data_IF_266544082423
#
_entry.id   IF_266544082423
#
_cell.length_a   1.000
_cell.length_b   1.000
_cell.length_c   1.000
_cell.angle_alpha   90.00
_cell.angle_beta   90.00
_cell.angle_gamma   90.00
#
_symmetry.space_group_name_H-M   'P 1'
#
loop_
_entity.id
_entity.type
_entity.pdbx_description
1 polymer ?
#
# COMPACT_ATOMS: atom_id res chain seq x y z
N UNK A 1 86.30 15.45 17.19
CA UNK A 1 86.65 14.01 17.02
C UNK A 1 85.58 12.51 16.34
N UNK A 2 86.14 12.21 15.23
CA UNK A 2 85.85 10.71 14.83
C UNK A 2 84.47 10.80 13.69
N UNK A 3 84.63 10.63 12.66
CA UNK A 3 84.56 9.67 11.94
C UNK A 3 83.89 8.85 12.35
N UNK A 4 82.92 8.22 11.20
CA UNK A 4 83.24 7.80 9.85
C UNK A 4 81.86 6.84 8.92
N UNK A 5 81.18 6.53 8.14
CA UNK A 5 81.74 6.15 6.76
C UNK A 5 80.26 5.86 6.26
N UNK A 6 80.34 5.85 4.86
CA UNK A 6 78.97 5.34 3.91
C UNK A 6 79.29 4.35 3.87
N UNK A 7 78.33 3.56 3.72
CA UNK A 7 78.52 1.98 2.39
C UNK A 7 77.07 2.57 1.54
N UNK A 8 77.60 2.69 0.60
CA UNK A 8 76.26 2.27 -0.67
C UNK A 8 76.44 0.99 -0.96
N UNK A 9 74.92 0.26 -0.84
CA UNK A 9 74.53 -0.51 -1.17
C UNK A 9 73.82 -0.53 -2.66
N UNK A 10 73.92 -0.79 -3.70
CA UNK A 10 73.32 -0.61 -5.24
C UNK A 10 72.62 -2.31 -4.93
N UNK A 11 71.18 -1.69 -5.45
CA UNK A 11 70.22 -2.48 -5.15
C UNK A 11 69.97 -2.78 -6.43
N UNK A 12 69.57 -3.96 -7.40
CA UNK A 12 69.35 -4.53 -8.59
C UNK A 12 67.64 -4.00 -8.55
N UNK A 13 67.40 -3.17 -9.86
CA UNK A 13 66.13 -3.05 -10.82
C UNK A 13 65.21 -4.32 -10.98
N UNK A 14 64.74 -4.58 -10.02
CA UNK A 14 63.60 -5.73 -10.86
C UNK A 14 62.27 -5.18 -11.47
N UNK A 15 62.37 -5.44 -12.81
CA UNK A 15 60.98 -4.92 -13.86
C UNK A 15 60.25 -5.85 -13.40
N UNK A 16 58.99 -5.85 -12.75
CA UNK A 16 57.90 -6.50 -12.97
C UNK A 16 56.69 -5.75 -13.80
N UNK A 17 56.82 -6.68 -15.00
CA UNK A 17 55.60 -6.85 -16.19
C UNK A 17 54.30 -6.23 -14.92
N UNK A 18 53.76 -5.14 -14.77
CA UNK A 18 52.00 -5.66 -14.74
C UNK A 18 51.16 -5.85 -15.37
N UNK A 19 50.76 -7.16 -15.58
CA UNK A 19 49.89 -7.17 -16.28
C UNK A 19 48.82 -6.45 -16.06
N UNK A 20 48.40 -5.74 -16.48
CA UNK A 20 47.30 -4.68 -16.49
C UNK A 20 45.64 -5.65 -16.49
N UNK A 21 45.53 -6.32 -16.21
CA UNK A 21 43.97 -6.97 -16.45
C UNK A 21 42.94 -6.27 -16.28
N UNK A 22 42.26 -6.03 -17.47
CA UNK A 22 40.89 -4.70 -17.65
C UNK A 22 40.07 -5.64 -17.04
N UNK A 23 39.81 -5.61 -15.77
CA UNK A 23 38.68 -6.35 -15.04
C UNK A 23 37.25 -5.25 -15.19
N UNK A 24 36.72 -5.35 -16.28
CA UNK A 24 35.48 -4.82 -16.87
C UNK A 24 34.88 -4.76 -15.38
N UNK A 25 34.06 -4.16 -14.84
CA UNK A 25 32.91 -4.30 -13.41
C UNK A 25 32.11 -4.48 -14.56
N UNK A 26 31.63 -6.38 -14.14
CA UNK A 26 30.58 -6.94 -14.13
C UNK A 26 29.97 -6.30 -13.32
N UNK A 27 29.30 -5.54 -12.65
CA UNK A 27 28.79 -4.97 -11.26
C UNK A 27 27.37 -5.78 -11.48
N UNK A 28 27.37 -6.95 -11.52
CA UNK A 28 26.23 -7.86 -11.11
C UNK A 28 25.46 -7.35 -10.62
N UNK A 29 23.94 -6.96 -11.44
CA UNK A 29 22.76 -6.06 -10.52
C UNK A 29 22.72 -6.95 -9.78
N UNK A 30 23.02 -7.41 -8.52
CA UNK A 30 22.85 -8.78 -7.11
C UNK A 30 21.26 -7.70 -6.32
N UNK A 31 20.39 -7.27 -7.33
CA UNK A 31 19.05 -6.69 -6.96
C UNK A 31 17.97 -6.68 -7.98
N UNK A 32 17.18 -7.73 -8.08
CA UNK A 32 16.29 -8.25 -9.71
C UNK A 32 15.29 -6.92 -9.44
N UNK A 33 15.57 -5.85 -8.84
CA UNK A 33 14.71 -4.83 -8.61
C UNK A 33 15.08 -4.05 -10.00
N UNK A 34 13.69 -3.88 -10.98
CA UNK A 34 13.63 -2.92 -12.09
C UNK A 34 13.94 -1.28 -11.17
N UNK A 35 15.19 -1.04 -11.91
CA UNK A 35 15.10 0.81 -11.44
C UNK A 35 13.49 1.57 -11.05
N UNK A 36 12.99 1.12 -12.01
CA UNK A 36 11.94 2.05 -11.88
C UNK A 36 10.80 1.46 -11.63
N UNK A 37 11.07 0.28 -10.65
CA UNK A 37 10.32 -0.58 -10.09
C UNK A 37 10.52 -0.26 -8.35
N UNK A 38 9.69 1.09 -7.58
CA UNK A 38 9.57 0.76 -6.17
C UNK A 38 9.07 0.05 -5.52
N UNK A 39 9.02 -0.66 -5.06
CA UNK A 39 8.50 -1.50 -3.60
C UNK A 39 7.24 -0.33 -3.23
N UNK A 40 5.82 -1.28 -2.92
CA UNK A 40 4.86 -0.11 -2.61
C UNK A 40 5.68 0.27 -1.08
N UNK A 41 5.12 1.61 -0.81
CA UNK A 41 5.54 2.09 0.55
C UNK A 41 4.24 1.79 1.28
N UNK A 42 4.75 1.71 2.81
CA UNK A 42 3.27 1.58 3.37
C UNK A 42 2.39 2.30 3.54
N UNK A 43 2.65 3.64 2.75
CA UNK A 43 1.83 4.63 2.04
C UNK A 43 0.90 4.25 0.69
N UNK A 44 1.26 3.47 0.26
CA UNK A 44 0.57 3.20 -1.02
C UNK A 44 -0.31 2.04 -0.46
N UNK A 45 -0.09 1.16 0.88
CA UNK A 45 -1.17 -0.41 1.11
C UNK A 45 -2.19 0.15 1.46
N UNK A 46 -2.04 1.66 2.30
CA UNK A 46 -2.83 2.50 2.90
C UNK A 46 -4.12 2.95 1.72
N UNK A 47 -3.18 3.52 -0.22
CA UNK A 47 -3.93 4.61 -0.39
C UNK A 47 -5.40 3.45 -1.13
N UNK A 48 -5.96 4.03 -0.92
CA UNK A 48 -7.83 4.07 -1.50
C UNK A 48 -8.00 3.09 -0.65
N UNK A 49 -7.62 3.14 0.64
CA UNK A 49 -8.48 1.92 1.81
C UNK A 49 -9.48 3.14 2.51
N UNK A 50 -10.62 2.53 2.71
CA UNK A 50 -11.56 2.42 3.65
C UNK A 50 -11.49 2.20 5.29
N UNK A 51 -11.55 2.77 6.30
CA UNK A 51 -11.82 2.15 7.85
C UNK A 51 -13.01 2.75 8.34
N UNK A 52 -13.53 2.00 9.55
CA UNK A 52 -14.82 2.08 10.32
C UNK A 52 -14.19 1.69 11.53
N UNK A 53 -14.11 3.00 12.50
CA UNK A 53 -13.61 2.50 13.88
C UNK A 53 -14.53 1.55 14.09
N UNK A 54 -13.94 0.68 15.47
CA UNK A 54 -14.78 -0.33 15.39
C UNK A 54 -14.66 -0.25 17.43
N UNK A 55 -13.60 0.33 17.39
CA UNK A 55 -13.24 0.25 19.14
C UNK A 55 -12.58 1.11 19.59
N UNK A 56 -12.86 1.91 20.04
CA UNK A 56 -11.89 3.12 21.00
C UNK A 56 -11.80 2.41 22.52
N UNK A 57 -10.03 2.06 22.68
CA UNK A 57 -10.19 1.90 24.54
C UNK A 57 -9.37 2.73 25.05
N UNK A 58 -9.58 2.96 25.96
CA UNK A 58 -8.96 4.16 26.96
C UNK A 58 -7.73 4.04 27.72
N UNK A 59 -6.84 4.31 28.28
CA UNK A 59 -6.35 4.18 28.92
C UNK A 59 -6.81 3.30 30.51
N UNK A 60 -6.22 2.10 30.61
CA UNK A 60 -6.82 1.63 31.81
C UNK A 60 -7.56 0.53 31.39
N UNK A 61 -8.11 0.19 29.96
CA UNK A 61 -8.56 -0.59 29.42
C UNK A 61 -10.26 -0.48 29.29
N UNK A 62 -10.67 0.77 29.84
CA UNK A 62 -11.83 1.39 29.66
C UNK A 62 -12.54 1.28 28.51
N UNK A 63 -13.69 1.36 27.50
CA UNK A 63 -14.35 1.38 26.24
C UNK A 63 -14.76 2.54 26.15
N UNK A 64 -14.81 3.20 25.06
CA UNK A 64 -15.56 4.76 25.13
C UNK A 64 -16.49 3.86 24.02
N UNK A 65 -17.88 4.74 24.65
CA UNK A 65 -19.00 5.10 22.92
C UNK A 65 -18.81 5.39 22.27
N UNK A 66 -18.54 4.71 20.94
CA UNK A 66 -18.79 5.30 19.96
C UNK A 66 -19.92 5.12 19.12
N UNK A 67 -20.13 5.56 17.97
CA UNK A 67 -21.15 5.11 17.11
C UNK A 67 -21.28 3.40 16.57
N UNK A 68 -21.49 2.52 15.97
CA UNK A 68 -21.34 1.60 15.44
C UNK A 68 -22.88 1.12 14.61
N UNK A 69 -22.15 0.44 13.36
CA UNK A 69 -22.68 0.30 11.97
C UNK A 69 -23.92 -0.74 12.66
N UNK A 70 -23.83 -1.56 13.42
CA UNK A 70 -25.25 -2.48 14.09
C UNK A 70 -26.41 -1.26 15.04
N UNK A 71 -26.05 -0.68 15.28
CA UNK A 71 -27.03 0.70 15.86
C UNK A 71 -27.59 1.38 15.28
N UNK A 72 -27.45 1.18 13.54
CA UNK A 72 -27.98 2.28 12.66
C UNK A 72 -27.37 3.60 12.49
N UNK A 73 -26.19 3.79 13.07
CA UNK A 73 -25.79 4.77 13.18
C UNK A 73 -24.25 4.85 12.97
N UNK A 74 -24.44 5.89 12.11
CA UNK A 74 -23.07 6.00 10.87
C UNK A 74 -21.81 5.73 11.51
N UNK A 75 -20.37 5.18 11.66
CA UNK A 75 -19.33 5.35 12.11
C UNK A 75 -18.24 6.25 12.04
N UNK A 76 -17.45 6.38 12.79
CA UNK A 76 -16.60 7.21 12.69
C UNK A 76 -15.71 6.53 11.55
N UNK A 77 -14.95 7.39 10.71
CA UNK A 77 -14.05 7.02 9.22
C UNK A 77 -12.96 7.20 8.97
N UNK A 78 -11.84 6.90 8.48
CA UNK A 78 -10.83 6.89 7.74
C UNK A 78 -10.78 6.32 6.00
N UNK A 79 -10.57 7.67 5.25
CA UNK A 79 -9.99 6.70 3.76
C UNK A 79 -9.20 7.53 3.70
N UNK A 80 -8.04 7.01 2.85
CA UNK A 80 -6.86 7.16 2.46
C UNK A 80 -6.90 7.44 1.32
N UNK A 81 -6.66 8.67 1.14
CA UNK A 81 -6.32 9.11 -0.88
C UNK A 81 -4.79 9.27 -1.26
N UNK A 82 -4.42 8.60 -2.22
CA UNK A 82 -3.46 8.86 -2.80
C UNK A 82 -3.87 9.17 -4.38
N UNK A 83 -4.13 10.76 -4.64
CA UNK A 83 -4.21 10.66 -5.86
C UNK A 83 -2.91 12.07 -5.95
N UNK A 84 -2.65 12.21 -7.53
CA UNK A 84 -1.36 12.60 -8.47
C UNK A 84 -1.09 13.93 -7.41
N UNK A 85 -1.69 13.94 -6.01
CA UNK A 85 -0.83 14.81 -5.33
C UNK A 85 0.10 14.13 -3.88
N UNK A 86 0.04 15.36 -3.09
CA UNK A 86 0.25 14.51 -1.46
C UNK A 86 -0.63 13.27 -1.02
N UNK A 87 -0.34 12.68 -0.19
CA UNK A 87 -1.27 11.68 0.51
C UNK A 87 -2.62 12.59 1.22
N UNK A 88 -3.24 12.07 1.42
CA UNK A 88 -4.16 12.53 1.97
C UNK A 88 -5.37 11.81 2.56
N UNK A 89 -5.79 11.68 4.03
CA UNK A 89 -6.74 11.17 4.58
C UNK A 89 -7.79 12.18 4.62
N UNK A 90 -8.98 11.15 4.90
CA UNK A 90 -10.33 12.08 4.92
C UNK A 90 -11.64 11.10 6.05
N UNK A 91 -13.19 11.64 6.24
CA UNK A 91 -13.42 10.52 6.74
C UNK A 91 -14.51 10.86 7.40
N UNK A 92 -15.28 10.86 8.51
CA UNK A 92 -16.74 11.26 9.24
C UNK A 92 -15.92 11.04 10.59
N UNK A 93 -16.29 12.17 11.59
CA UNK A 93 -15.50 12.10 12.76
C UNK A 93 -16.79 12.25 13.81
N UNK A 94 -18.12 11.95 13.59
CA UNK A 94 -19.02 11.40 14.28
C UNK A 94 -19.66 12.35 14.34
N UNK A 95 -19.50 13.56 14.07
CA UNK A 95 -20.53 15.15 13.28
C UNK A 95 -20.47 15.28 12.29
N UNK A 96 -18.80 15.70 11.99
CA UNK A 96 -18.55 16.58 10.67
C UNK A 96 -17.61 15.47 9.75
N UNK A 97 -17.31 16.00 8.62
CA UNK A 97 -16.55 15.43 7.49
C UNK A 97 -15.26 15.98 7.85
N UNK A 98 -14.13 15.13 7.82
CA UNK A 98 -12.57 16.10 8.03
C UNK A 98 -11.70 15.60 6.82
N UNK A 99 -10.61 16.22 6.43
CA UNK A 99 -9.69 16.05 6.00
C UNK A 99 -8.22 16.25 6.10
N UNK A 100 -6.97 16.07 6.33
CA UNK A 100 -5.93 16.11 6.50
C UNK A 100 -4.99 15.35 5.74
N UNK A 101 -3.62 16.05 5.44
CA UNK A 101 -2.65 15.64 4.53
C UNK A 101 -1.69 14.54 5.91
N UNK A 102 -1.38 13.47 5.21
CA UNK A 102 -0.60 12.79 6.00
C UNK A 102 0.44 11.61 5.47
N UNK A 103 1.59 11.35 6.01
CA UNK A 103 2.47 10.72 5.62
C UNK A 103 3.10 9.51 6.51
N UNK A 104 3.62 8.34 5.52
CA UNK A 104 3.73 7.09 6.44
C UNK A 104 5.69 7.31 6.34
N UNK A 105 6.53 7.14 7.66
CA UNK A 105 7.37 7.20 7.79
C UNK A 105 7.83 6.21 8.88
N UNK A 106 9.03 4.97 8.62
CA UNK A 106 9.25 4.04 9.28
C UNK A 106 7.84 3.23 9.70
N UNK A 107 6.85 3.02 8.86
CA UNK A 107 5.92 2.01 9.23
C UNK A 107 4.92 2.85 10.34
N UNK A 108 4.97 4.32 10.46
CA UNK A 108 4.03 4.87 11.56
C UNK A 108 3.77 5.91 10.35
N UNK A 109 2.36 6.05 10.68
CA UNK A 109 1.21 7.10 9.91
C UNK A 109 1.83 8.49 10.88
N UNK A 110 1.73 9.56 9.89
CA UNK A 110 2.07 10.88 10.63
C UNK A 110 0.70 11.80 9.87
N UNK A 111 -0.03 12.43 10.73
CA UNK A 111 -0.92 13.60 10.16
C UNK A 111 -0.11 14.82 10.43
N UNK A 112 0.13 15.35 9.60
CA UNK A 112 1.15 16.31 9.10
C UNK A 112 0.35 17.91 9.37
N UNK A 113 -0.60 17.75 9.95
CA UNK A 113 -1.26 19.20 10.14
C UNK A 113 -2.47 18.74 10.61
N UNK A 114 -3.17 19.82 11.24
CA UNK A 114 -4.40 19.82 12.46
C UNK A 114 -5.41 19.84 11.16
N UNK A 115 -6.35 18.44 11.56
CA UNK A 115 -7.63 18.33 10.13
C UNK A 115 -8.17 19.44 10.34
N UNK A 116 -8.98 19.58 8.76
CA UNK A 116 -9.86 20.25 8.53
C UNK A 116 -11.49 19.76 8.61
N UNK A 117 -12.65 20.29 9.35
CA UNK A 117 -13.54 19.71 9.22
C UNK A 117 -14.91 20.74 8.65
N UNK A 118 -15.96 20.30 8.62
CA UNK A 118 -16.94 20.79 8.25
C UNK A 118 -17.81 21.07 10.13
N UNK A 119 -18.33 22.48 9.73
CA UNK A 119 -18.67 22.97 11.10
C UNK A 119 -20.65 23.17 10.93
N UNK A 120 -21.03 21.59 11.08
CA UNK A 120 -22.62 21.37 11.47
C UNK A 120 -22.74 21.04 12.89
N UNK A 121 -23.35 21.61 13.73
CA UNK A 121 -24.02 21.60 14.66
C UNK A 121 -24.89 20.30 15.38
N UNK A 122 -24.28 19.56 15.76
CA UNK A 122 -24.26 18.02 16.07
C UNK A 122 -25.00 17.65 18.04
N UNK A 123 -25.73 16.93 18.34
CA UNK A 123 -25.67 16.65 19.80
C UNK A 123 -24.20 16.65 20.44
N UNK A 124 -24.30 17.32 21.68
CA UNK A 124 -23.02 17.91 22.65
C UNK A 124 -22.19 16.20 22.81
N UNK A 125 -22.77 15.07 22.67
CA UNK A 125 -21.86 13.75 22.71
C UNK A 125 -20.91 13.69 21.74
N UNK A 126 -21.55 13.83 20.24
CA UNK A 126 -21.30 13.86 18.88
C UNK A 126 -20.06 14.85 18.86
N UNK A 127 -20.39 16.02 19.27
CA UNK A 127 -19.73 17.28 19.62
C UNK A 127 -18.06 16.76 19.95
N UNK A 128 -18.30 16.09 21.21
CA UNK A 128 -17.47 15.77 22.05
C UNK A 128 -16.39 14.73 21.43
N UNK A 129 -16.99 14.08 21.02
CA UNK A 129 -16.05 12.82 20.50
C UNK A 129 -15.88 12.73 19.22
N UNK A 130 -16.19 13.80 18.29
CA UNK A 130 -15.29 14.71 17.32
C UNK A 130 -13.96 15.05 17.61
N UNK A 131 -14.61 16.20 18.47
CA UNK A 131 -13.12 17.20 19.18
C UNK A 131 -12.07 15.91 19.68
N UNK A 132 -12.51 14.96 20.34
CA UNK A 132 -11.59 13.76 20.89
C UNK A 132 -10.91 13.18 19.85
N UNK A 133 -11.39 12.53 18.54
CA UNK A 133 -11.01 12.09 17.46
C UNK A 133 -9.99 12.56 16.81
N UNK A 134 -10.61 14.08 16.35
CA UNK A 134 -10.04 14.89 15.59
C UNK A 134 -8.56 14.71 16.38
N UNK A 135 -8.40 15.47 17.27
CA UNK A 135 -7.18 15.79 18.23
C UNK A 135 -6.47 14.32 18.27
N UNK A 136 -6.91 13.50 18.60
CA UNK A 136 -6.21 12.01 18.24
C UNK A 136 -5.46 12.16 16.68
N UNK A 137 -5.87 12.60 15.86
CA UNK A 137 -5.33 12.35 14.36
C UNK A 137 -3.76 12.78 14.84
N UNK A 138 -3.45 13.98 15.25
CA UNK A 138 -2.40 14.66 15.12
C UNK A 138 -1.30 13.75 16.61
N UNK A 139 -1.84 12.86 17.37
CA UNK A 139 -1.46 12.35 18.68
C UNK A 139 -0.97 10.63 18.30
N UNK A 140 -0.94 9.64 16.87
CA UNK A 140 -0.28 9.04 16.36
C UNK A 140 0.96 8.48 17.00
N UNK A 141 1.14 7.76 17.67
CA UNK A 141 2.64 7.28 17.86
C UNK A 141 2.74 6.14 17.10
N UNK A 142 2.07 5.13 17.14
CA UNK A 142 2.40 3.90 16.88
C UNK A 142 0.84 3.55 15.57
N UNK A 143 1.13 2.76 14.29
CA UNK A 143 0.18 2.25 13.49
C UNK A 143 0.51 0.67 13.23
N UNK A 144 -0.11 0.12 13.41
CA UNK A 144 -0.16 -1.82 13.24
C UNK A 144 -1.20 -1.92 12.02
N UNK A 145 -0.47 -2.89 11.38
CA UNK A 145 -1.64 -3.61 10.49
C UNK A 145 -1.98 -5.03 10.64
N UNK A 146 -2.73 -6.05 10.75
CA UNK A 146 -2.63 -7.11 11.17
C UNK A 146 -2.08 -8.19 9.76
N UNK A 147 -2.14 -7.17 8.52
CA UNK A 147 -1.22 -8.18 7.26
C UNK A 147 -0.83 -7.13 6.29
N UNK A 148 0.19 -7.11 5.85
CA UNK A 148 0.74 -6.00 5.01
C UNK A 148 0.66 -6.05 3.62
N UNK A 149 0.10 -7.40 3.18
CA UNK A 149 -0.50 -7.13 1.55
C UNK A 149 -2.06 -7.08 1.62
N UNK A 150 -2.98 -7.47 2.40
CA UNK A 150 -4.15 -7.25 2.68
C UNK A 150 -4.78 -7.00 3.93
N UNK A 151 -4.73 -5.70 4.43
CA UNK A 151 -4.78 -5.24 5.84
C UNK A 151 -6.17 -5.27 6.22
N UNK A 152 -6.78 -6.33 6.93
CA UNK A 152 -8.12 -5.97 7.63
C UNK A 152 -8.59 -5.05 8.63
N UNK A 153 -7.65 -5.09 9.43
CA UNK A 153 -7.52 -4.24 10.37
C UNK A 153 -6.37 -3.26 10.55
N UNK A 154 -7.02 -2.22 11.24
CA UNK A 154 -5.55 -1.42 11.66
C UNK A 154 -6.14 -0.94 13.13
N UNK A 155 -4.65 -0.57 13.64
CA UNK A 155 -4.57 -0.27 15.20
C UNK A 155 -3.76 1.24 15.19
N UNK A 156 -4.20 1.76 15.82
CA UNK A 156 -3.35 3.65 16.00
C UNK A 156 -3.35 2.97 17.82
N UNK A 157 -2.08 3.80 18.09
CA UNK A 157 -1.95 4.07 19.66
C UNK A 157 -2.09 5.52 19.59
N UNK A 158 -2.36 6.20 20.55
CA UNK A 158 -2.47 7.06 20.75
C UNK A 158 -1.57 7.92 21.70
N UNK A 159 -0.50 9.16 21.98
CA UNK A 159 0.68 9.62 22.99
C UNK A 159 0.02 9.38 24.10
N UNK A 160 -1.28 9.67 24.53
CA UNK A 160 -2.81 9.36 25.82
C UNK A 160 -3.01 8.22 26.06
N UNK A 161 -2.43 7.29 25.21
CA UNK A 161 -2.66 5.80 25.47
C UNK A 161 -3.69 5.12 24.95
N UNK A 162 -4.98 5.76 24.52
CA UNK A 162 -5.91 5.29 23.78
C UNK A 162 -5.47 4.53 22.67
N UNK A 163 -6.34 3.81 22.53
CA UNK A 163 -5.82 2.49 21.48
C UNK A 163 -7.26 2.65 20.81
N UNK A 164 -7.09 2.67 19.12
CA UNK A 164 -8.14 2.97 18.34
C UNK A 164 -8.07 2.08 17.04
N UNK A 165 -9.20 0.51 17.48
CA UNK A 165 -9.27 -0.23 16.47
C UNK A 165 -10.06 -0.25 15.30
N UNK A 166 -9.39 -0.23 14.10
CA UNK A 166 -10.09 -0.23 12.92
C UNK A 166 -10.39 -1.54 12.23
N UNK A 167 -11.62 -1.62 11.78
CA UNK A 167 -11.96 -2.62 10.71
C UNK A 167 -12.44 -2.12 9.00
N UNK A 168 -11.60 -3.32 8.25
CA UNK A 168 -11.47 -2.80 7.02
C UNK A 168 -12.95 -2.52 6.55
N UNK A 169 -13.19 -1.12 6.02
CA UNK A 169 -13.84 -1.40 5.13
C UNK A 169 -14.33 -1.56 3.43
N UNK A 170 -14.93 -2.62 3.00
CA UNK A 170 -14.84 -2.67 1.98
C UNK A 170 -16.01 -2.29 0.96
N UNK A 171 -15.89 -1.41 0.60
CA UNK A 171 -17.40 -0.91 -0.05
C UNK A 171 -18.07 -1.90 -1.13
N UNK A 172 -19.32 -2.17 -0.85
CA UNK A 172 -19.85 -3.46 -1.30
C UNK A 172 -19.81 -3.08 -3.06
N UNK A 173 -18.91 -3.92 -3.48
CA UNK A 173 -18.87 -3.89 -5.17
C UNK A 173 -20.40 -4.12 -5.64
N UNK A 174 -20.30 -3.30 -6.76
CA UNK A 174 -21.30 -3.92 -7.44
C UNK A 174 -22.22 -5.39 -7.43
N UNK A 175 -23.00 -5.29 -6.81
CA UNK A 175 -23.44 -7.05 -6.57
C UNK A 175 -23.69 -7.51 -4.81
N UNK A 176 -23.05 -6.71 -3.79
CA UNK A 176 -23.05 -6.77 -2.51
C UNK A 176 -22.05 -8.04 -1.85
N UNK A 177 -21.36 -8.59 -2.72
CA UNK A 177 -20.61 -9.44 -2.41
C UNK A 177 -19.11 -9.12 -1.78
N UNK A 178 -18.96 -8.57 -0.70
CA UNK A 178 -17.50 -8.69 0.56
C UNK A 178 -16.83 -10.15 0.16
N UNK A 179 -15.23 -9.92 -0.75
CA UNK A 179 -14.82 -10.93 -0.60
C UNK A 179 -13.12 -10.75 0.14
N UNK A 180 -12.35 -11.47 0.09
CA UNK A 180 -10.98 -11.02 0.66
C UNK A 180 -10.19 -10.45 -0.46
N UNK A 181 -9.73 -9.43 -0.18
CA UNK A 181 -8.66 -8.63 -1.54
C UNK A 181 -7.28 -8.91 -1.28
N UNK A 182 -6.97 -8.47 -2.48
CA UNK A 182 -5.51 -8.67 -2.64
C UNK A 182 -4.92 -8.33 -4.01
N UNK A 183 -3.42 -7.64 -3.32
CA UNK A 183 -2.99 -6.97 -4.50
C UNK A 183 -2.30 -7.75 -5.58
N UNK A 184 -2.35 -7.37 -6.54
CA UNK A 184 -2.28 -7.78 -7.89
C UNK A 184 -1.35 -7.00 -9.15
N UNK A 185 -0.15 -7.25 -9.58
CA UNK A 185 0.04 -6.28 -11.05
C UNK A 185 -0.67 -7.22 -12.14
N UNK A 186 -0.58 -5.79 -13.04
CA UNK A 186 -1.19 -6.34 -14.46
C UNK A 186 -0.23 -5.84 -15.20
N UNK A 187 0.00 -6.75 -16.52
CA UNK A 187 1.15 -6.02 -17.56
C UNK A 187 0.41 -5.19 -18.61
N UNK A 188 1.36 -4.07 -18.82
CA UNK A 188 1.22 -3.55 -19.61
C UNK A 188 0.56 -3.89 -20.99
N UNK A 189 0.12 -4.68 -21.53
CA UNK A 189 -0.26 -5.64 -22.66
C UNK A 189 -0.62 -7.05 -22.15
N UNK A 190 -1.78 -6.98 -22.68
CA UNK A 190 -2.98 -8.59 -23.03
C UNK A 190 -1.94 -9.50 -24.21
N UNK A 191 -2.06 -10.35 -23.80
CA UNK A 191 -1.61 -11.17 -24.53
C UNK A 191 -2.62 -12.59 -25.40
N UNK A 192 -2.37 -13.11 -26.45
CA UNK A 192 -3.19 -14.17 -26.83
C UNK A 192 -2.83 -15.57 -26.00
N UNK A 193 -4.21 -15.85 -25.71
CA UNK A 193 -4.31 -17.53 -24.68
C UNK A 193 -5.50 -18.22 -25.16
N UNK A 194 -5.38 -19.05 -24.20
CA UNK A 194 -6.41 -20.30 -24.65
C UNK A 194 -7.50 -20.19 -23.59
N UNK A 195 -8.29 -19.80 -23.43
CA UNK A 195 -9.47 -19.79 -22.46
C UNK A 195 -10.76 -21.12 -23.14
N UNK A 196 -10.20 -22.58 -22.28
CA UNK A 196 -11.28 -23.15 -22.39
C UNK A 196 -11.94 -23.53 -24.17
N UNK A 197 -12.56 -22.28 -24.34
CA UNK A 197 -13.64 -22.30 -25.83
C UNK A 197 -12.75 -21.95 -26.64
N UNK A 198 -11.81 -21.13 -26.77
CA UNK A 198 -11.04 -20.65 -28.12
C UNK A 198 -9.89 -19.64 -27.39
N UNK A 199 -9.42 -19.33 -28.59
CA UNK A 199 -8.13 -18.01 -28.97
C UNK A 199 -8.92 -16.91 -27.93
N UNK A 200 -8.38 -16.06 -27.03
CA UNK A 200 -8.93 -14.72 -26.26
C UNK A 200 -7.57 -13.88 -25.81
N UNK A 201 -8.13 -12.97 -25.67
CA UNK A 201 -7.05 -11.94 -24.76
C UNK A 201 -6.69 -11.69 -23.69
N UNK A 202 -5.90 -12.90 -22.68
CA UNK A 202 -5.68 -12.47 -21.26
C UNK A 202 -5.00 -11.77 -20.78
N UNK A 203 -4.96 -11.04 -19.78
CA UNK A 203 -4.31 -9.99 -19.00
C UNK A 203 -2.86 -10.96 -18.54
N UNK A 204 -1.73 -10.52 -18.21
CA UNK A 204 -1.07 -11.09 -17.69
C UNK A 204 -0.90 -10.73 -15.99
N UNK A 205 -0.78 -11.58 -15.46
CA UNK A 205 -0.84 -11.09 -13.86
C UNK A 205 0.77 -11.52 -12.94
N UNK A 206 0.67 -10.88 -11.99
CA UNK A 206 1.47 -11.80 -10.72
C UNK A 206 0.83 -10.98 -9.47
N UNK A 207 1.59 -11.83 -8.14
CA UNK A 207 0.70 -11.25 -6.99
C UNK A 207 2.45 -10.48 -6.17
N UNK A 208 3.60 -10.89 -6.74
CA UNK A 208 4.86 -9.70 -6.63
C UNK A 208 5.41 -9.53 -7.58
N UNK A 209 6.55 -8.55 -7.21
CA UNK A 209 7.71 -7.62 -8.66
C UNK A 209 7.97 -9.10 -8.74
N UNK A 210 8.60 -9.90 -8.48
CA UNK A 210 9.72 -10.76 -8.36
C UNK A 210 9.32 -12.45 -9.06
N UNK A 211 7.55 -12.35 -9.03
CA UNK A 211 6.90 -13.29 -9.61
C UNK A 211 6.85 -13.36 -11.30
N UNK A 212 7.08 -14.77 -11.76
CA UNK A 212 7.12 -14.83 -12.99
C UNK A 212 5.21 -14.20 -13.45
N UNK A 213 5.38 -13.25 -14.47
CA UNK A 213 3.24 -13.32 -15.21
C UNK A 213 2.97 -14.68 -15.14
N UNK A 214 1.95 -14.78 -14.99
CA UNK A 214 0.84 -15.45 -15.09
C UNK A 214 -0.52 -14.95 -16.07
N UNK A 215 -1.26 -16.01 -16.91
CA UNK A 215 -2.65 -15.71 -17.63
C UNK A 215 -3.56 -15.30 -16.44
N UNK A 216 -4.15 -14.50 -16.74
CA UNK A 216 -5.76 -14.09 -16.32
C UNK A 216 -6.53 -14.27 -17.02
N UNK A 217 -7.72 -15.41 -17.16
CA UNK A 217 -8.33 -16.03 -18.29
C UNK A 217 -9.47 -14.93 -18.00
N UNK A 218 -9.95 -14.26 -16.79
CA UNK A 218 -11.08 -13.67 -16.86
C UNK A 218 -11.00 -12.38 -16.61
N UNK A 219 -12.16 -11.10 -17.09
CA UNK A 219 -11.93 -9.95 -16.87
C UNK A 219 -11.93 -9.41 -14.95
N UNK A 220 -11.78 -8.18 -15.28
CA UNK A 220 -11.51 -7.64 -13.69
C UNK A 220 -12.91 -6.52 -13.87
N UNK A 221 -13.48 -7.20 -12.96
CA UNK A 221 -14.93 -5.85 -13.32
C UNK A 221 -14.67 -4.40 -12.44
N UNK A 222 -14.90 -3.49 -13.40
CA UNK A 222 -15.04 -2.25 -12.98
C UNK A 222 -13.56 -2.02 -13.60
N UNK A 223 -12.82 -2.40 -13.66
CA UNK A 223 -11.27 -2.30 -14.34
C UNK A 223 -11.35 -1.95 -15.67
N UNK A 224 -10.46 -0.60 -16.33
CA UNK A 224 -10.32 0.10 -17.49
C UNK A 224 -8.96 0.08 -17.83
N UNK A 225 -8.36 -1.18 -18.54
CA UNK A 225 -7.18 -1.60 -19.18
C UNK A 225 -6.93 -0.85 -20.40
N UNK A 226 -5.67 0.20 -19.85
CA UNK A 226 -5.12 0.89 -21.29
C UNK A 226 -3.74 0.28 -21.51
N UNK A 227 -3.56 -0.34 -23.00
CA UNK A 227 -2.18 -0.85 -23.30
C UNK A 227 -1.11 0.83 -23.34
N UNK A 228 -0.22 -0.47 -23.07
CA UNK A 228 0.77 0.40 -22.69
C UNK A 228 1.00 0.98 -21.12
N UNK A 229 0.00 0.76 -20.20
CA UNK A 229 0.57 1.39 -18.40
C UNK A 229 0.39 -0.23 -17.89
N UNK A 230 1.23 -0.23 -16.99
CA UNK A 230 1.29 -1.33 -16.04
C UNK A 230 0.33 -0.90 -14.85
N UNK A 231 0.01 -2.03 -14.45
CA UNK A 231 -0.88 -1.33 -13.52
C UNK A 231 -0.62 -2.51 -12.07
N UNK A 232 -0.93 -1.79 -10.53
CA UNK A 232 -1.01 -2.44 -9.54
C UNK A 232 -2.27 -2.26 -8.90
N UNK A 233 -3.10 -3.22 -8.83
CA UNK A 233 -4.64 -3.51 -8.53
C UNK A 233 -4.53 -3.79 -7.19
N UNK A 234 -5.82 -3.63 -6.18
CA UNK A 234 -6.42 -3.97 -5.58
C UNK A 234 -7.78 -4.71 -5.56
N UNK A 235 -7.78 -5.91 -6.13
CA UNK A 235 -9.02 -6.74 -5.93
C UNK A 235 -9.78 -7.65 -5.35
N UNK A 236 -11.18 -7.27 -5.72
CA UNK A 236 -11.44 -8.11 -4.56
C UNK A 236 -11.72 -9.93 -5.19
N UNK A 237 -11.85 -11.16 -4.30
CA UNK A 237 -12.06 -12.34 -5.19
C UNK A 237 -13.15 -12.58 -4.67
N UNK A 238 -13.93 -12.57 -5.56
CA UNK A 238 -15.54 -13.04 -5.37
C UNK A 238 -16.03 -14.84 -5.80
N UNK A 239 -16.34 -15.28 -5.45
CA UNK A 239 -16.99 -16.52 -6.09
C UNK A 239 -17.62 -16.06 -7.63
N UNK A 240 -17.36 -16.93 -8.65
CA UNK A 240 -18.44 -17.23 -10.15
C UNK A 240 -19.84 -17.77 -9.74
N UNK A 241 -20.83 -17.27 -10.05
CA UNK A 241 -22.08 -17.99 -10.15
C UNK A 241 -22.02 -19.11 -11.35
N UNK A 242 -21.44 -18.43 -12.44
CA UNK A 242 -21.21 -19.16 -13.77
C UNK A 242 -19.87 -19.25 -14.52
N UNK A 243 -19.14 -20.04 -13.83
CA UNK A 243 -17.34 -20.14 -14.62
C UNK A 243 -17.70 -20.31 -15.84
N UNK A 244 -16.28 -19.50 -16.57
CA UNK A 244 -16.66 -20.48 -18.20
C UNK A 244 -15.90 -21.71 -17.71
N UNK A 245 -16.39 -22.89 -18.71
CA UNK A 245 -15.72 -23.81 -18.78
C UNK A 245 -14.26 -23.94 -18.89
N UNK A 246 -13.57 -24.53 -17.90
CA UNK A 246 -12.07 -24.37 -17.77
C UNK A 246 -11.44 -22.79 -17.20
N UNK A 247 -12.24 -22.22 -16.85
CA UNK A 247 -11.83 -20.68 -16.40
C UNK A 247 -11.74 -20.81 -14.68
N UNK A 248 -11.73 -19.57 -14.39
CA UNK A 248 -10.99 -19.95 -13.03
C UNK A 248 -12.83 -19.78 -12.39
N UNK A 249 -13.14 -20.26 -11.25
CA UNK A 249 -14.20 -19.99 -10.21
C UNK A 249 -14.29 -18.90 -9.53
N UNK A 250 -13.40 -17.86 -9.63
CA UNK A 250 -13.52 -17.05 -8.69
C UNK A 250 -13.36 -15.82 -10.10
N UNK A 251 -14.12 -14.80 -9.90
CA UNK A 251 -13.65 -13.27 -10.79
C UNK A 251 -12.80 -12.53 -10.00
N UNK A 252 -12.63 -11.40 -10.25
CA UNK A 252 -11.89 -10.00 -9.39
C UNK A 252 -12.67 -8.94 -9.56
N UNK A 253 -12.96 -8.03 -8.91
CA UNK A 253 -13.74 -6.91 -9.04
C UNK A 253 -12.37 -5.65 -8.72
N UNK A 254 -12.63 -4.88 -9.58
CA UNK A 254 -11.41 -3.54 -8.99
C UNK A 254 -11.98 -2.80 -7.86
N UNK A 255 -10.82 -3.06 -6.73
CA UNK A 255 -11.50 -2.17 -5.29
C UNK A 255 -10.86 -0.83 -5.40
N UNK A 256 -9.22 -1.19 -6.09
CA UNK A 256 -8.68 0.42 -6.34
C UNK A 256 -7.32 0.24 -7.54
N UNK A 257 -7.27 1.10 -7.63
CA UNK A 257 -5.82 1.26 -8.34
C UNK A 257 -5.09 1.98 -7.62
N UNK A 258 -3.96 1.02 -7.23
CA UNK A 258 -3.24 1.71 -6.18
C UNK A 258 -1.89 2.12 -6.65
N UNK A 259 -1.16 1.74 -8.38
CA UNK A 259 -0.32 2.14 -9.07
C UNK A 259 -0.64 2.32 -10.45
N UNK A 260 -0.08 3.17 -11.09
CA UNK A 260 0.25 3.40 -12.66
C UNK A 260 1.35 3.55 -13.25
N UNK A 261 2.37 2.97 -14.08
CA UNK A 261 3.17 3.37 -14.95
C UNK A 261 3.28 2.96 -16.15
N UNK A 262 3.28 4.13 -16.95
CA UNK A 262 3.56 4.05 -18.43
C UNK A 262 5.27 3.51 -18.78
N UNK A 263 4.86 2.48 -19.19
CA UNK A 263 5.86 1.49 -20.02
C UNK A 263 6.18 1.55 -21.63
N UNK A 264 6.92 3.39 -21.45
CA UNK A 264 7.75 3.58 -23.16
C UNK A 264 7.97 2.15 -23.57
N UNK A 265 7.70 2.04 -25.21
CA UNK A 265 8.43 0.78 -25.87
C UNK A 265 9.26 1.69 -26.28
#
# INVERSE_FOLDING_TARGET
MSFTASLRWLAPCVLSVGLVACASPLQRAADGQDPRYQPASASDILAQTSWDLARWTQPGGGLRTIPHPSTNSRPLTVTFIHDRGAPRMSGFAGCNQYNAPYTVANGQLIVQANPVATMMACAPQNMSLEQDFLAGLTRITATSLDNTNNPQRMTWVLNTGDTLDFGRRVDPVAGGQAGPTKLVYVNSERVPCNAGAGRTQCYQVRDSASQPWQFWYGDITGFNFQPGIRYRLRVVEVPDANPPAGGSSMRWVLDAVIEQEIVNR
#
